data_IF_200860661719
#
_entry.id   IF_200860661719
#
_cell.length_a   1.000
_cell.length_b   1.000
_cell.length_c   1.000
_cell.angle_alpha   90.00
_cell.angle_beta   90.00
_cell.angle_gamma   90.00
#
_symmetry.space_group_name_H-M   'P 1'
#
loop_
_entity.id
_entity.type
_entity.pdbx_description
1 polymer ?
#
# COMPACT_ATOMS: atom_id res chain seq x y z
N UNK A 1 9.77 -30.84 -4.90
CA UNK A 1 8.30 -30.43 -4.13
C UNK A 1 7.93 -29.26 -5.22
N UNK A 2 6.72 -29.45 -6.20
CA UNK A 2 6.49 -28.32 -6.47
C UNK A 2 5.30 -27.47 -5.69
N UNK A 3 5.24 -26.26 -5.17
CA UNK A 3 4.38 -25.59 -4.17
C UNK A 3 3.21 -25.28 -5.49
N UNK A 4 2.05 -25.60 -5.03
CA UNK A 4 0.99 -24.95 -5.99
C UNK A 4 0.93 -23.66 -6.07
N UNK A 5 0.96 -23.13 -7.48
CA UNK A 5 0.53 -21.54 -7.55
C UNK A 5 -0.67 -20.75 -7.07
N UNK A 6 -0.74 -20.02 -6.50
CA UNK A 6 -1.84 -19.11 -5.82
C UNK A 6 -2.67 -18.50 -6.69
N UNK A 7 -3.38 -19.10 -7.56
CA UNK A 7 -4.20 -17.59 -7.81
C UNK A 7 -4.90 -17.32 -7.39
N UNK A 8 -4.98 -15.50 -7.49
CA UNK A 8 -6.19 -15.06 -6.88
C UNK A 8 -7.14 -14.78 -7.44
N UNK A 9 -8.28 -15.40 -7.05
CA UNK A 9 -9.90 -15.40 -7.69
C UNK A 9 -10.52 -14.28 -6.98
N UNK A 10 -10.31 -13.35 -7.69
CA UNK A 10 -11.21 -12.00 -7.70
C UNK A 10 -13.12 -12.65 -7.28
N UNK A 11 -13.27 -12.33 -6.33
CA UNK A 11 -15.34 -12.44 -6.34
C UNK A 11 -15.41 -11.00 -6.97
N UNK A 12 -15.79 -11.21 -7.91
CA UNK A 12 -17.08 -10.54 -8.84
C UNK A 12 -18.44 -10.98 -8.29
N UNK A 13 -18.75 -9.56 -7.59
CA UNK A 13 -20.56 -10.32 -7.29
C UNK A 13 -21.10 -9.18 -8.10
N UNK A 14 -21.40 -9.81 -9.17
CA UNK A 14 -22.43 -9.04 -10.38
C UNK A 14 -23.57 -8.61 -9.83
N UNK A 15 -23.94 -7.23 -9.94
CA UNK A 15 -25.32 -6.76 -10.07
C UNK A 15 -25.90 -6.34 -11.34
N UNK A 16 -26.59 -6.85 -12.00
CA UNK A 16 -27.40 -6.47 -13.09
C UNK A 16 -28.37 -5.42 -12.97
N UNK A 17 -27.54 -4.05 -13.32
CA UNK A 17 -28.60 -2.84 -13.53
C UNK A 17 -28.24 -2.32 -14.92
N UNK A 18 -30.31 -2.25 -15.30
CA UNK A 18 -29.97 -2.03 -16.66
C UNK A 18 -30.06 -0.42 -16.79
N UNK A 19 -29.19 -0.03 -17.74
CA UNK A 19 -28.97 1.25 -18.08
C UNK A 19 -29.91 1.83 -19.04
N UNK A 20 -30.54 2.97 -19.27
CA UNK A 20 -31.09 3.64 -20.02
C UNK A 20 -30.00 5.07 -19.69
N UNK A 21 -29.64 4.92 -21.17
CA UNK A 21 -28.89 6.05 -22.04
C UNK A 21 -29.58 7.07 -22.04
N UNK A 22 -28.93 8.23 -21.70
CA UNK A 22 -29.30 9.42 -21.87
C UNK A 22 -28.46 9.77 -22.73
N UNK A 23 -28.45 10.26 -23.75
CA UNK A 23 -27.46 10.75 -24.78
C UNK A 23 -27.87 12.31 -24.07
N UNK A 24 -25.75 12.74 -23.22
CA UNK A 24 -25.65 14.00 -23.09
C UNK A 24 -24.25 14.50 -23.61
N UNK A 25 -24.55 15.03 -24.73
CA UNK A 25 -23.86 15.49 -25.91
C UNK A 25 -22.47 16.43 -24.80
N UNK A 26 -21.59 16.01 -24.42
CA UNK A 26 -20.73 17.02 -23.29
C UNK A 26 -19.55 17.40 -24.27
N UNK A 27 -19.67 18.99 -24.59
CA UNK A 27 -18.45 19.65 -24.90
C UNK A 27 -17.55 19.35 -24.09
N UNK A 28 -16.23 18.83 -24.63
CA UNK A 28 -14.98 18.87 -24.19
C UNK A 28 -14.92 20.25 -24.10
N UNK A 29 -14.07 20.31 -22.29
CA UNK A 29 -13.81 21.79 -22.56
C UNK A 29 -12.00 21.42 -23.13
N UNK A 30 -11.50 22.24 -23.55
CA UNK A 30 -10.51 23.03 -23.89
C UNK A 30 -9.58 23.68 -22.79
N UNK A 31 -8.87 22.62 -22.17
CA UNK A 31 -8.49 23.38 -20.85
C UNK A 31 -6.81 23.76 -21.04
N UNK A 32 -6.12 25.24 -21.06
CA UNK A 32 -5.01 25.27 -21.72
C UNK A 32 -4.20 25.48 -20.35
N UNK A 33 -3.29 24.83 -19.46
CA UNK A 33 -2.72 24.80 -18.68
C UNK A 33 -1.78 26.31 -18.91
N UNK A 34 -2.09 27.04 -17.62
CA UNK A 34 -0.96 28.26 -17.80
C UNK A 34 0.54 27.89 -17.48
N UNK A 35 1.44 28.62 -17.84
CA UNK A 35 2.69 28.18 -17.20
C UNK A 35 2.65 28.66 -15.95
N UNK A 36 3.10 27.90 -15.30
CA UNK A 36 3.09 27.74 -13.90
C UNK A 36 2.70 29.29 -13.10
N UNK A 37 1.64 28.82 -12.63
CA UNK A 37 0.78 29.74 -11.29
C UNK A 37 2.92 30.65 -10.25
N UNK A 38 3.48 31.22 -10.78
CA UNK A 38 4.96 31.63 -9.89
C UNK A 38 4.52 32.80 -9.11
N UNK A 39 3.06 32.12 -8.58
CA UNK A 39 3.10 33.49 -7.25
C UNK A 39 2.57 32.02 -6.06
N UNK A 40 3.19 31.31 -5.75
CA UNK A 40 3.58 30.69 -4.61
C UNK A 40 4.34 31.58 -3.57
N UNK A 41 3.34 32.15 -2.64
CA UNK A 41 3.84 32.78 -1.45
C UNK A 41 4.86 31.51 -1.46
N UNK A 42 6.04 32.16 -0.72
CA UNK A 42 7.25 31.15 -0.71
C UNK A 42 6.98 30.36 0.76
N UNK A 43 6.38 29.05 0.63
CA UNK A 43 5.82 28.12 1.05
C UNK A 43 6.59 26.75 1.29
N UNK A 44 7.30 26.53 2.24
CA UNK A 44 8.28 25.61 1.95
C UNK A 44 8.38 24.22 1.39
N UNK A 45 8.44 24.47 0.30
CA UNK A 45 8.39 23.27 -0.81
C UNK A 45 8.72 21.90 0.10
N UNK A 46 8.16 21.29 -0.38
CA UNK A 46 8.93 19.65 0.33
C UNK A 46 10.15 19.35 -0.88
N UNK A 47 11.41 19.18 -0.59
CA UNK A 47 12.37 19.15 -1.55
C UNK A 47 12.41 17.26 -1.88
N UNK A 48 12.06 16.40 -1.30
CA UNK A 48 12.11 14.85 -1.92
C UNK A 48 10.71 14.86 -2.46
N UNK A 49 9.80 15.92 -2.79
CA UNK A 49 8.45 15.47 -2.70
C UNK A 49 8.40 14.81 -4.75
N UNK A 50 9.23 15.25 -5.47
CA UNK A 50 9.58 15.11 -6.49
C UNK A 50 10.48 13.50 -6.79
N UNK A 51 10.87 13.05 -5.85
CA UNK A 51 11.74 11.84 -6.06
C UNK A 51 10.87 10.19 -5.58
N UNK A 52 11.29 9.41 -6.43
CA UNK A 52 10.87 8.01 -6.17
C UNK A 52 11.34 7.20 -5.46
N UNK A 53 10.87 6.86 -4.24
CA UNK A 53 11.16 6.03 -3.34
C UNK A 53 10.79 4.45 -3.54
N UNK A 54 11.24 3.53 -4.39
CA UNK A 54 10.36 2.33 -5.31
C UNK A 54 10.47 1.54 -4.26
N UNK A 55 9.94 0.56 -3.82
CA UNK A 55 10.34 -0.74 -3.29
C UNK A 55 9.68 -2.26 -3.99
N UNK A 56 10.81 -2.86 -4.24
CA UNK A 56 10.48 -4.09 -4.79
C UNK A 56 10.15 -5.26 -3.56
N UNK A 57 8.44 -5.90 -4.01
CA UNK A 57 9.00 -7.13 -3.52
C UNK A 57 10.01 -8.34 -3.79
N UNK A 58 10.14 -8.84 -3.01
CA UNK A 58 11.07 -10.08 -3.08
C UNK A 58 10.08 -11.58 -3.09
N UNK A 59 9.48 -11.66 -4.38
CA UNK A 59 8.36 -12.76 -4.65
C UNK A 59 9.62 -14.03 -4.97
N UNK A 60 8.66 -15.02 -5.18
CA UNK A 60 9.28 -16.33 -5.86
C UNK A 60 9.54 -16.37 -7.75
N UNK A 61 8.77 -14.93 -8.22
CA UNK A 61 9.62 -14.80 -9.27
C UNK A 61 10.90 -13.57 -8.96
N UNK A 62 11.06 -13.24 -8.69
CA UNK A 62 12.59 -12.51 -8.23
C UNK A 62 13.38 -13.29 -7.70
N UNK A 63 12.91 -14.61 -7.39
CA UNK A 63 14.31 -15.41 -6.65
C UNK A 63 15.74 -15.41 -7.67
N UNK A 64 15.49 -15.07 -9.06
CA UNK A 64 16.54 -15.67 -10.03
C UNK A 64 18.01 -14.30 -10.23
N UNK A 65 17.49 -13.24 -9.54
CA UNK A 65 17.52 -12.02 -9.20
C UNK A 65 18.27 -11.90 -7.90
N UNK A 66 18.10 -12.38 -7.32
CA UNK A 66 18.87 -12.71 -5.57
C UNK A 66 19.71 -13.60 -5.87
N UNK A 67 19.67 -14.26 -6.52
CA UNK A 67 21.13 -15.20 -6.68
C UNK A 67 21.84 -14.60 -7.54
N UNK A 68 21.69 -13.80 -8.59
CA UNK A 68 22.67 -13.24 -9.44
C UNK A 68 23.33 -11.84 -9.16
N UNK A 69 24.55 -12.46 -8.90
CA UNK A 69 25.80 -11.14 -8.78
C UNK A 69 25.83 -9.95 -9.24
N UNK A 70 25.68 -10.18 -10.91
CA UNK A 70 25.28 -9.36 -12.05
C UNK A 70 24.09 -8.01 -11.62
N UNK A 71 22.67 -8.82 -10.88
CA UNK A 71 21.76 -7.78 -10.50
C UNK A 71 22.24 -6.74 -9.51
N UNK A 72 23.20 -7.25 -8.64
CA UNK A 72 23.39 -6.54 -7.08
C UNK A 72 23.62 -5.11 -7.48
N UNK A 73 24.55 -4.84 -9.02
CA UNK A 73 24.64 -3.21 -8.11
C UNK A 73 23.04 -2.43 -8.48
N UNK A 74 22.50 -3.02 -10.30
CA UNK A 74 21.39 -2.04 -10.24
C UNK A 74 20.24 -2.31 -8.82
N UNK A 75 20.14 -3.36 -8.47
CA UNK A 75 19.46 -3.43 -7.64
C UNK A 75 19.58 -2.45 -6.42
N UNK A 76 20.92 -1.98 -6.34
CA UNK A 76 21.38 -0.73 -4.98
C UNK A 76 20.81 0.41 -5.64
N UNK A 77 21.17 0.91 -6.96
CA UNK A 77 20.87 1.77 -7.54
C UNK A 77 19.29 2.33 -7.83
N UNK A 78 18.70 1.14 -8.04
CA UNK A 78 16.89 1.54 -8.01
C UNK A 78 15.95 1.05 -7.33
N UNK A 79 16.09 0.47 -6.19
CA UNK A 79 15.73 -0.06 -5.22
C UNK A 79 16.07 0.49 -3.92
N UNK A 80 14.78 2.16 -3.37
CA UNK A 80 14.92 2.36 -1.65
C UNK A 80 14.64 1.28 -0.64
N UNK A 81 13.99 0.08 -0.89
CA UNK A 81 13.86 -0.82 -0.37
C UNK A 81 13.46 -1.77 -0.73
N UNK A 82 13.77 -3.36 -0.23
CA UNK A 82 12.94 -4.66 -0.64
C UNK A 82 12.53 -5.29 0.33
N UNK A 83 11.42 -5.58 0.31
CA UNK A 83 10.41 -6.28 1.16
C UNK A 83 10.41 -8.02 0.99
N UNK A 84 10.86 -8.86 1.94
CA UNK A 84 10.74 -9.98 1.45
C UNK A 84 10.53 -10.79 2.58
N UNK A 85 10.22 -12.27 2.52
CA UNK A 85 9.99 -13.12 3.71
C UNK A 85 11.23 -14.19 3.95
N UNK A 86 11.64 -14.08 5.42
CA UNK A 86 12.49 -14.85 6.07
C UNK A 86 12.06 -16.29 4.99
N UNK A 87 12.84 -17.10 5.06
CA UNK A 87 14.43 -17.02 5.04
C UNK A 87 15.00 -16.68 3.47
N UNK A 88 14.21 -15.87 2.73
CA UNK A 88 14.93 -15.04 1.29
C UNK A 88 15.96 -14.79 1.52
N UNK A 89 16.41 -14.21 2.60
CA UNK A 89 17.76 -13.61 2.59
C UNK A 89 18.49 -14.32 3.94
N UNK A 90 19.66 -14.56 3.53
CA UNK A 90 21.21 -15.59 3.92
C UNK A 90 21.40 -14.29 4.53
N UNK A 91 22.65 -14.54 5.83
CA UNK A 91 23.22 -13.75 6.42
C UNK A 91 24.00 -12.87 6.10
N UNK A 92 23.90 -12.76 4.11
CA UNK A 92 24.71 -11.76 3.52
C UNK A 92 23.52 -10.98 3.11
N UNK A 93 22.41 -10.68 3.96
CA UNK A 93 22.11 -8.75 3.14
C UNK A 93 22.66 -8.25 2.98
N UNK A 94 23.80 -8.08 3.51
CA UNK A 94 24.77 -6.35 3.05
C UNK A 94 24.90 -6.11 2.03
N UNK A 95 24.62 -6.84 0.95
CA UNK A 95 25.08 -6.50 -0.37
C UNK A 95 23.24 -5.78 -0.74
N UNK A 96 22.15 -5.87 -0.01
CA UNK A 96 20.78 -5.95 -0.55
C UNK A 96 20.79 -4.39 -0.07
N UNK A 97 19.67 -3.80 -0.90
CA UNK A 97 18.96 -2.50 0.13
C UNK A 97 18.14 -2.43 1.13
N UNK A 98 18.45 -1.59 1.82
CA UNK A 98 17.86 -1.85 2.81
C UNK A 98 16.21 -2.18 2.78
N UNK A 99 16.09 -3.41 3.65
CA UNK A 99 15.35 -4.59 3.13
C UNK A 99 14.22 -4.47 4.80
N UNK A 100 12.87 -5.00 4.26
CA UNK A 100 11.90 -4.92 5.68
C UNK A 100 11.41 -6.98 5.39
N UNK A 101 11.56 -7.29 6.52
CA UNK A 101 10.91 -8.90 6.51
C UNK A 101 9.60 -8.52 6.86
N UNK A 102 8.42 -9.24 6.27
CA UNK A 102 7.33 -9.71 6.55
C UNK A 102 7.10 -10.46 7.32
N UNK A 103 5.99 -9.85 8.18
CA UNK A 103 5.77 -10.75 9.14
C UNK A 103 4.12 -10.23 9.79
N UNK A 104 4.02 -11.16 9.88
CA UNK A 104 1.89 -10.88 10.18
C UNK A 104 1.80 -10.69 11.31
N UNK A 105 0.48 -9.68 11.74
CA UNK A 105 0.35 -9.56 13.23
C UNK A 105 -0.55 -10.50 13.90
N UNK A 106 -1.10 -11.40 12.99
CA UNK A 106 -2.56 -12.81 13.77
C UNK A 106 -2.43 -13.63 13.05
N UNK A 107 -2.05 -13.51 11.98
CA UNK A 107 -2.42 -14.61 11.01
C UNK A 107 -1.21 -15.30 11.65
N UNK A 108 -1.36 -16.62 11.27
CA UNK A 108 -0.30 -18.02 11.69
C UNK A 108 -0.74 -18.98 10.81
N UNK A 109 0.48 -19.52 9.92
CA UNK A 109 0.32 -20.35 9.09
C UNK A 109 0.59 -21.75 9.26
N UNK A 110 -0.60 -22.89 9.50
CA UNK A 110 -0.07 -24.21 10.27
C UNK A 110 0.61 -25.12 9.39
N UNK A 111 0.60 -24.39 8.60
CA UNK A 111 1.72 -24.83 6.84
C UNK A 111 3.00 -24.89 7.12
N UNK A 112 3.45 -24.22 7.90
CA UNK A 112 4.85 -23.89 8.60
C UNK A 112 4.69 -25.04 9.88
N UNK A 113 6.19 -25.53 9.46
CA UNK A 113 6.11 -26.56 10.22
C UNK A 113 6.72 -25.92 11.95
N UNK A 114 7.01 -24.69 11.80
CA UNK A 114 7.69 -24.15 13.40
C UNK A 114 6.37 -23.61 13.92
N UNK A 115 5.68 -22.78 12.98
CA UNK A 115 4.40 -22.31 13.58
C UNK A 115 3.46 -22.99 13.99
N UNK A 116 3.13 -24.33 13.25
CA UNK A 116 2.29 -25.42 13.81
C UNK A 116 2.47 -26.14 15.45
N UNK A 117 4.15 -26.41 15.32
CA UNK A 117 4.50 -26.21 16.47
C UNK A 117 4.65 -25.23 17.88
N UNK A 118 4.00 -24.49 17.05
CA UNK A 118 4.04 -23.54 18.76
C UNK A 118 2.85 -23.35 18.60
N UNK A 119 2.09 -23.56 17.75
CA UNK A 119 0.23 -23.92 18.53
C UNK A 119 0.00 -25.45 19.38
N UNK A 120 0.60 -26.46 18.97
CA UNK A 120 0.29 -27.08 19.71
C UNK A 120 0.83 -27.13 20.96
N UNK A 121 2.15 -26.00 21.43
CA UNK A 121 2.57 -25.86 22.86
C UNK A 121 1.48 -24.87 23.28
N UNK A 122 1.00 -24.18 22.42
CA UNK A 122 0.46 -22.66 23.14
C UNK A 122 -0.89 -22.81 22.20
N UNK A 123 -2.14 -23.86 22.33
CA UNK A 123 -3.16 -23.27 21.79
C UNK A 123 -4.03 -22.29 22.28
N UNK A 124 -3.85 -21.59 23.48
CA UNK A 124 -4.29 -20.93 24.08
C UNK A 124 -4.02 -19.13 23.28
N UNK A 125 -3.33 -19.50 22.77
CA UNK A 125 -2.61 -18.40 21.71
C UNK A 125 -4.10 -17.67 20.15
N UNK A 126 -4.26 -18.99 19.92
CA UNK A 126 -5.87 -18.92 18.96
C UNK A 126 -6.84 -18.47 19.60
N UNK A 127 -7.67 -17.71 18.71
CA UNK A 127 -8.91 -17.41 18.98
C UNK A 127 -10.14 -18.57 18.35
N UNK A 128 -10.84 -18.54 19.43
CA UNK A 128 -11.74 -19.33 19.57
C UNK A 128 -13.26 -18.85 19.46
N UNK A 129 -14.57 -19.50 18.86
CA UNK A 129 -15.68 -19.40 18.63
C UNK A 129 -16.35 -20.13 20.24
N UNK A 130 -17.92 -19.67 20.33
CA UNK A 130 -18.72 -20.24 21.54
C UNK A 130 -18.53 -21.66 21.58
N UNK A 131 -18.33 -22.32 20.87
CA UNK A 131 -17.85 -23.99 20.56
C UNK A 131 -16.52 -24.41 21.09
N UNK A 132 -15.79 -23.31 21.22
CA UNK A 132 -14.31 -23.72 21.45
C UNK A 132 -13.29 -24.03 19.82
N UNK A 133 -14.06 -24.17 18.56
CA UNK A 133 -13.69 -24.19 17.52
C UNK A 133 -12.37 -23.27 17.32
N UNK A 134 -11.62 -23.38 16.81
CA UNK A 134 -10.05 -22.88 15.90
C UNK A 134 -10.69 -21.88 15.05
N UNK A 135 -10.28 -20.29 15.35
CA UNK A 135 -11.14 -19.27 14.40
C UNK A 135 -9.63 -19.21 13.27
N UNK A 136 -10.07 -18.31 12.29
CA UNK A 136 -9.02 -18.42 11.09
C UNK A 136 -9.16 -16.72 10.64
N UNK A 137 -8.23 -16.23 9.98
CA UNK A 137 -7.98 -14.93 8.92
C UNK A 137 -8.98 -15.59 7.81
N UNK A 138 -10.13 -14.82 7.67
CA UNK A 138 -10.83 -14.99 6.52
C UNK A 138 -10.18 -14.91 4.98
N UNK A 139 -9.11 -15.19 4.77
CA UNK A 139 -8.62 -15.08 3.39
C UNK A 139 -8.32 -16.80 2.91
N UNK A 140 -8.46 -16.78 1.12
CA UNK A 140 -8.77 -18.18 0.82
C UNK A 140 -8.87 -19.34 1.50
N UNK A 141 -10.19 -19.18 1.93
CA UNK A 141 -10.80 -20.41 2.74
C UNK A 141 -11.33 -21.05 1.54
N UNK A 142 -11.45 -22.15 1.97
CA UNK A 142 -11.87 -23.45 0.92
C UNK A 142 -11.89 -24.63 1.99
N UNK A 143 -13.45 -25.24 1.45
CA UNK A 143 -14.02 -27.23 2.10
C UNK A 143 -13.99 -26.60 3.90
N UNK A 144 -13.78 -25.18 4.47
CA UNK A 144 -14.33 -25.06 5.67
C UNK A 144 -13.11 -24.79 6.58
N UNK A 145 -11.88 -24.12 5.74
CA UNK A 145 -10.85 -24.43 6.61
C UNK A 145 -9.86 -22.91 5.21
N UNK A 146 -9.57 -22.07 5.93
CA UNK A 146 -8.31 -21.16 5.73
C UNK A 146 -6.89 -21.16 5.81
N UNK A 147 -6.09 -20.69 4.74
CA UNK A 147 -4.96 -20.90 5.72
C UNK A 147 -4.11 -20.44 6.65
N UNK A 148 -4.50 -19.71 7.16
CA UNK A 148 -4.11 -19.25 9.01
C UNK A 148 -5.11 -19.24 9.61
N UNK A 149 -4.82 -19.49 11.00
CA UNK A 149 -5.41 -19.29 11.82
C UNK A 149 -5.25 -17.80 12.54
N UNK A 150 -6.06 -17.26 13.39
CA UNK A 150 -6.29 -16.21 13.94
C UNK A 150 -5.43 -16.31 15.40
N UNK A 151 -4.71 -15.72 15.89
CA UNK A 151 -3.74 -15.49 16.72
C UNK A 151 -4.78 -14.59 17.47
N UNK A 152 -4.59 -13.98 18.76
CA UNK A 152 -5.17 -13.06 19.75
C UNK A 152 -4.26 -11.99 20.15
N UNK A 153 -4.39 -10.96 19.63
CA UNK A 153 -3.28 -10.01 19.17
C UNK A 153 -3.46 -9.05 20.70
N UNK A 154 -4.50 -9.43 21.68
CA UNK A 154 -4.25 -9.37 23.56
C UNK A 154 -3.72 -10.30 23.92
N UNK A 155 -3.26 -11.06 23.70
CA UNK A 155 -2.61 -11.90 24.67
C UNK A 155 -1.24 -12.02 24.57
N UNK A 156 -1.10 -11.57 25.72
CA UNK A 156 0.98 -10.78 26.28
C UNK A 156 1.88 -11.38 25.88
N UNK A 157 1.63 -12.97 25.78
CA UNK A 157 2.61 -14.04 25.76
C UNK A 157 2.82 -14.12 24.58
N UNK A 158 1.95 -14.02 23.10
CA UNK A 158 2.06 -14.16 21.65
C UNK A 158 2.42 -13.05 21.69
N UNK A 159 2.47 -11.61 22.25
CA UNK A 159 3.17 -10.20 22.05
C UNK A 159 4.76 -10.74 22.41
N UNK A 160 5.04 -10.88 23.41
CA UNK A 160 6.11 -11.55 23.57
C UNK A 160 6.82 -12.03 22.39
N UNK A 161 6.11 -13.07 22.05
CA UNK A 161 7.16 -14.33 21.09
C UNK A 161 7.06 -13.34 20.13
N UNK A 162 6.06 -12.63 19.78
CA UNK A 162 6.14 -12.18 17.94
C UNK A 162 7.43 -11.14 17.90
N UNK A 163 8.22 -10.23 18.87
CA UNK A 163 8.74 -9.25 19.23
C UNK A 163 9.92 -9.93 19.37
N UNK A 164 10.21 -11.11 19.91
CA UNK A 164 11.27 -11.89 19.81
C UNK A 164 11.43 -12.10 19.17
N UNK A 165 10.96 -13.03 18.17
CA UNK A 165 10.83 -13.32 16.45
C UNK A 165 11.78 -12.54 16.13
N UNK A 166 10.89 -10.81 15.83
CA UNK A 166 11.26 -9.70 14.98
C UNK A 166 12.51 -9.37 15.51
N UNK A 167 13.01 -8.90 16.47
CA UNK A 167 14.29 -8.59 17.20
C UNK A 167 15.25 -9.59 16.36
N UNK A 168 15.08 -10.89 16.43
CA UNK A 168 15.77 -11.88 16.48
C UNK A 168 15.99 -11.66 14.19
N UNK A 169 14.95 -11.33 13.26
CA UNK A 169 15.01 -10.92 12.33
C UNK A 169 16.34 -9.39 11.84
N UNK A 170 15.72 -8.57 12.55
CA UNK A 170 16.77 -7.30 12.52
C UNK A 170 17.70 -7.70 12.96
N UNK A 171 18.62 -8.49 13.78
CA UNK A 171 19.60 -8.57 14.55
C UNK A 171 20.47 -9.44 13.33
N UNK A 172 19.60 -10.23 12.27
CA UNK A 172 20.27 -10.51 10.96
C UNK A 172 20.63 -9.60 9.80
N UNK A 173 19.82 -8.15 10.55
CA UNK A 173 20.43 -7.05 9.16
C UNK A 173 19.34 -7.09 8.38
N UNK A 174 18.01 -7.08 8.78
CA UNK A 174 16.81 -6.03 8.43
C UNK A 174 16.85 -4.65 9.07
N UNK A 175 16.62 -3.84 8.08
CA UNK A 175 16.58 -2.55 8.27
C UNK A 175 15.10 -2.30 8.65
N UNK A 176 13.88 -2.96 8.51
CA UNK A 176 12.68 -3.12 9.51
C UNK A 176 11.79 -4.01 9.02
N UNK A 177 10.63 -4.00 9.62
CA UNK A 177 9.62 -4.96 9.74
C UNK A 177 8.08 -4.22 8.96
N UNK A 178 7.77 -5.03 8.02
CA UNK A 178 6.49 -5.14 7.14
C UNK A 178 5.91 -5.80 7.66
N UNK A 179 4.79 -4.99 8.76
CA UNK A 179 3.42 -5.96 9.44
C UNK A 179 2.32 -6.09 8.91
N UNK A 180 1.60 -7.02 8.34
CA UNK A 180 1.01 -7.27 7.48
C UNK A 180 -0.44 -7.96 8.49
N UNK A 181 -1.74 -7.47 8.05
CA UNK A 181 -2.78 -7.58 8.88
C UNK A 181 -2.68 -6.72 10.33
N UNK A 182 -2.74 -5.54 10.16
CA UNK A 182 -2.82 -4.58 11.34
C UNK A 182 -3.94 -3.85 11.03
N UNK A 183 -5.42 -4.79 10.88
CA UNK A 183 -6.01 -4.68 10.57
C UNK A 183 -7.04 -3.80 11.99
N UNK A 184 -7.97 -2.98 12.17
CA UNK A 184 -8.80 -2.38 12.43
C UNK A 184 -10.12 -2.97 12.67
N UNK A 185 -10.62 -3.35 11.87
CA UNK A 185 -11.74 -4.14 12.24
C UNK A 185 -11.45 -6.04 12.24
N UNK A 186 -12.46 -6.19 12.84
CA UNK A 186 -12.14 -7.96 13.50
C UNK A 186 -12.12 -8.86 12.25
N UNK A 187 -11.45 -8.91 11.22
CA UNK A 187 -11.45 -9.31 10.28
C UNK A 187 -10.71 -11.28 10.90
N UNK A 188 -12.01 -11.75 11.64
CA UNK A 188 -11.91 -13.24 12.35
C UNK A 188 -12.89 -14.23 11.45
N UNK A 189 -12.56 -14.96 11.11
CA UNK A 189 -14.01 -16.00 10.50
C UNK A 189 -13.55 -17.62 11.01
N UNK A 190 -14.82 -18.26 10.84
CA UNK A 190 -14.92 -19.89 10.76
C UNK A 190 -14.52 -20.54 10.06
N UNK A 191 -13.59 -20.68 8.95
CA UNK A 191 -13.29 -20.85 8.18
C UNK A 191 -14.15 -21.17 6.96
N UNK A 192 -15.74 -20.93 6.66
CA UNK A 192 -16.50 -21.10 5.59
C UNK A 192 -16.03 -19.78 4.41
N UNK A 193 -15.58 -18.57 5.52
CA UNK A 193 -14.66 -17.50 4.87
C UNK A 193 -15.89 -16.34 5.16
N UNK A 194 -17.21 -16.75 6.58
CA UNK A 194 -17.49 -15.81 7.34
C UNK A 194 -17.11 -15.14 8.36
N UNK A 195 -16.98 -14.10 8.14
CA UNK A 195 -16.57 -13.14 9.48
C UNK A 195 -17.56 -13.89 10.65
N UNK A 196 -16.88 -14.12 11.77
CA UNK A 196 -17.24 -14.39 13.27
C UNK A 196 -16.65 -13.79 14.41
N UNK A 197 -17.29 -12.89 15.14
CA UNK A 197 -16.75 -12.55 16.42
C UNK A 197 -16.35 -13.37 17.26
N UNK A 198 -14.89 -13.63 18.07
CA UNK A 198 -14.37 -14.43 18.62
C UNK A 198 -14.88 -14.68 20.21
N UNK A 199 -14.41 -15.43 21.28
CA UNK A 199 -14.68 -15.25 22.64
C UNK A 199 -13.46 -14.67 23.11
N UNK A 200 -13.84 -13.51 23.46
CA UNK A 200 -12.61 -13.04 24.70
C UNK A 200 -11.86 -13.94 26.01
N UNK A 201 -11.05 -14.25 25.43
CA UNK A 201 -10.66 -15.40 26.72
C UNK A 201 -9.97 -14.66 28.18
N UNK A 202 -10.66 -13.10 28.33
CA UNK A 202 -10.00 -12.32 29.31
C UNK A 202 -11.51 -12.07 29.53
N UNK A 203 -12.84 -12.21 29.27
CA UNK A 203 -13.71 -12.12 29.98
C UNK A 203 -14.91 -13.07 30.02
N UNK A 204 -14.45 -13.77 28.59
CA UNK A 204 -15.08 -15.00 28.60
C UNK A 204 -16.67 -14.79 27.53
N UNK A 205 -17.02 -13.91 26.96
CA UNK A 205 -17.84 -13.11 26.29
C UNK A 205 -17.34 -12.92 24.82
N UNK A 206 -18.20 -12.33 24.07
CA UNK A 206 -17.80 -12.20 22.53
C UNK A 206 -17.21 -11.11 22.56
N UNK A 207 -16.10 -11.48 22.06
CA UNK A 207 -15.01 -9.64 21.52
C UNK A 207 -15.83 -8.80 20.62
N UNK A 208 -16.00 -7.50 21.28
CA UNK A 208 -16.65 -6.44 20.64
C UNK A 208 -15.35 -6.08 19.27
N UNK A 209 -16.31 -5.13 18.61
CA UNK A 209 -14.77 -4.40 17.91
C UNK A 209 -14.34 -3.16 18.47
N UNK A 210 -14.64 -2.83 19.54
CA UNK A 210 -13.61 -1.66 20.46
C UNK A 210 -12.97 -2.41 21.59
N UNK A 211 -12.64 -3.21 22.03
CA UNK A 211 -12.36 -4.79 21.98
C UNK A 211 -10.73 -4.61 20.93
N UNK A 212 -11.40 -5.32 20.25
CA UNK A 212 -10.51 -5.90 19.25
C UNK A 212 -9.24 -4.65 18.79
N UNK A 213 -9.43 -3.72 18.59
CA UNK A 213 -9.09 -2.46 18.02
C UNK A 213 -8.14 -1.76 19.49
N UNK A 214 -8.89 -1.90 20.35
CA UNK A 214 -8.14 -1.41 21.56
C UNK A 214 -6.68 -2.28 21.70
N UNK A 215 -6.55 -3.59 21.43
CA UNK A 215 -5.81 -5.36 21.09
C UNK A 215 -4.70 -4.90 20.63
N UNK A 216 -5.35 -4.54 19.10
CA UNK A 216 -4.67 -4.34 17.84
C UNK A 216 -3.74 -2.51 18.43
N UNK A 217 -4.08 -1.70 18.86
CA UNK A 217 -3.49 -0.56 18.98
C UNK A 217 -2.57 -0.83 19.82
N UNK A 218 -2.97 -1.34 20.84
CA UNK A 218 -1.63 -1.64 22.27
C UNK A 218 -0.78 -2.72 21.86
N UNK A 219 -0.81 -3.61 20.88
CA UNK A 219 0.49 -4.52 20.00
C UNK A 219 1.43 -3.49 19.43
N UNK A 220 0.45 -2.97 18.50
CA UNK A 220 1.50 -2.37 17.42
C UNK A 220 2.48 -0.94 18.02
N UNK A 221 1.90 -0.54 19.31
CA UNK A 221 2.19 0.49 20.18
C UNK A 221 3.27 -0.47 20.87
N UNK A 222 3.32 -1.42 21.14
CA UNK A 222 4.27 -2.39 21.84
C UNK A 222 5.22 -2.88 21.06
N UNK A 223 4.87 -3.06 19.27
CA UNK A 223 5.92 -2.95 18.76
C UNK A 223 6.85 -2.25 18.70
N UNK A 224 6.49 -0.79 18.35
CA UNK A 224 6.97 0.69 18.29
C UNK A 224 7.87 0.70 19.39
N UNK A 225 7.73 0.29 20.46
CA UNK A 225 8.38 0.65 21.90
C UNK A 225 9.39 -0.04 22.30
N UNK A 226 9.27 -1.84 21.74
CA UNK A 226 10.39 -2.44 21.97
C UNK A 226 11.43 -2.52 21.06
N UNK A 227 10.77 -2.19 19.44
CA UNK A 227 11.63 -2.56 17.79
C UNK A 227 11.98 -0.82 18.00
N UNK A 228 12.88 -0.27 18.87
CA UNK A 228 13.27 0.82 18.87
C UNK A 228 14.41 1.11 17.34
N UNK A 229 14.34 1.80 16.54
CA UNK A 229 15.29 1.87 15.60
C UNK A 229 14.51 1.55 14.52
N UNK A 230 13.92 0.26 14.03
CA UNK A 230 13.85 -0.08 13.44
C UNK A 230 12.09 0.93 12.31
N UNK A 231 12.53 0.66 10.73
CA UNK A 231 11.27 1.12 10.18
C UNK A 231 10.56 -0.08 10.26
N UNK A 232 9.13 0.41 10.97
CA UNK A 232 7.77 -0.46 10.52
C UNK A 232 6.71 0.04 9.57
N UNK A 233 6.69 -0.68 8.76
CA UNK A 233 5.17 -0.38 7.99
C UNK A 233 4.05 -1.36 8.26
N UNK A 234 2.69 -0.50 8.61
CA UNK A 234 1.87 -1.45 9.13
C UNK A 234 0.94 -1.69 7.34
N UNK A 235 0.37 -2.56 6.99
CA UNK A 235 -0.35 -3.04 5.89
C UNK A 235 -2.07 -2.69 6.35
N UNK A 236 -2.59 -2.02 6.33
CA UNK A 236 -3.60 -1.56 6.77
C UNK A 236 -5.23 -1.15 5.75
N UNK A 237 -6.47 -2.18 5.99
CA UNK A 237 -7.29 -1.64 5.35
C UNK A 237 -7.57 -0.53 5.12
N UNK A 238 -7.89 0.59 4.53
CA UNK A 238 -8.10 2.05 5.06
C UNK A 238 -9.63 2.25 4.77
N UNK A 239 -10.62 1.93 3.64
CA UNK A 239 -11.51 2.24 3.62
C UNK A 239 -12.74 2.06 4.35
N UNK A 240 -12.28 1.00 5.82
CA UNK A 240 -13.29 0.26 6.12
C UNK A 240 -13.13 0.72 7.96
N UNK A 241 -12.10 1.49 8.11
CA UNK A 241 -11.32 1.59 9.75
C UNK A 241 -12.50 2.96 10.09
N UNK A 242 -12.83 3.26 11.20
CA UNK A 242 -12.96 4.43 11.56
C UNK A 242 -12.10 5.19 12.40
N UNK A 243 -11.34 6.69 11.97
CA UNK A 243 -10.24 7.31 12.86
C UNK A 243 -10.45 7.63 14.23
N UNK A 244 -11.03 6.18 14.78
CA UNK A 244 -10.81 6.58 16.49
C UNK A 244 -9.79 6.70 17.12
N UNK A 245 -9.29 7.01 18.22
CA UNK A 245 -8.27 7.16 19.01
C UNK A 245 -7.09 5.79 18.79
N UNK A 246 -8.06 4.55 18.98
CA UNK A 246 -7.21 3.31 19.00
C UNK A 246 -6.56 3.38 16.90
N UNK A 247 -7.28 3.56 15.96
CA UNK A 247 -6.82 3.20 14.99
C UNK A 247 -5.98 4.27 14.85
N UNK A 248 -5.79 5.76 15.31
CA UNK A 248 -4.94 6.74 15.14
C UNK A 248 -3.68 5.90 15.74
N UNK A 249 -3.90 5.38 17.33
CA UNK A 249 -2.54 4.85 17.64
C UNK A 249 -1.93 3.62 17.03
N UNK A 250 -2.79 2.93 16.73
CA UNK A 250 -2.02 2.19 15.68
C UNK A 250 -1.24 2.39 14.41
N UNK A 251 -2.13 3.57 13.47
CA UNK A 251 -1.02 4.36 12.55
C UNK A 251 0.15 5.35 13.03
N UNK A 252 0.23 5.93 14.36
CA UNK A 252 1.11 6.31 14.84
C UNK A 252 2.67 5.26 15.46
N UNK A 253 2.13 4.00 15.56
CA UNK A 253 3.07 3.39 16.01
C UNK A 253 3.87 2.60 14.94
N UNK A 254 3.21 3.29 13.10
CA UNK A 254 3.90 2.93 12.16
C UNK A 254 4.99 4.28 11.71
N UNK A 255 6.08 3.82 10.68
CA UNK A 255 6.28 4.86 9.94
C UNK A 255 5.94 5.05 8.76
N UNK A 256 5.72 3.96 8.28
CA UNK A 256 4.67 4.39 6.96
C UNK A 256 3.29 3.05 7.41
N UNK A 257 1.93 3.87 6.54
CA UNK A 257 1.55 2.86 6.09
C UNK A 257 0.81 2.13 4.74
N UNK A 258 0.74 1.38 5.08
CA UNK A 258 0.61 0.48 3.27
C UNK A 258 -0.99 0.73 2.77
N UNK A 259 -0.87 0.99 1.82
CA UNK A 259 -2.26 1.13 1.23
C UNK A 259 -2.22 -0.31 -0.04
N UNK A 260 -2.64 -1.26 0.01
CA UNK A 260 -2.73 -2.29 -0.59
C UNK A 260 -3.60 -1.85 -1.95
N UNK A 261 -3.25 -2.44 -2.78
CA UNK A 261 -3.69 -1.77 -4.25
C UNK A 261 -3.87 -0.24 -4.72
N UNK A 262 -3.24 0.52 -3.93
CA UNK A 262 -2.85 1.75 -4.27
C UNK A 262 -4.15 2.43 -4.65
N UNK A 263 -4.37 3.49 -5.76
CA UNK A 263 -5.32 4.59 -6.31
C UNK A 263 -6.31 3.52 -7.46
N UNK A 264 -5.35 2.54 -8.11
CA UNK A 264 -5.95 0.98 -9.16
C UNK A 264 -6.18 0.23 -8.43
N UNK A 265 -7.12 0.36 -6.69
CA UNK A 265 -8.24 -0.50 -6.47
C UNK A 265 -9.66 -0.64 -7.29
N UNK A 266 -9.84 -1.49 -7.73
CA UNK A 266 -11.31 -1.71 -8.49
C UNK A 266 -12.15 -1.07 -8.14
N UNK A 267 -12.40 -0.87 -6.48
CA UNK A 267 -13.74 -0.14 -5.94
C UNK A 267 -13.25 1.37 -5.69
N UNK A 268 -12.37 1.64 -6.06
CA UNK A 268 -11.88 3.03 -6.41
C UNK A 268 -12.18 3.03 -7.99
N UNK A 269 -11.75 2.57 -8.97
CA UNK A 269 -11.45 3.23 -10.33
C UNK A 269 -12.70 2.60 -10.96
N UNK A 270 -14.01 2.02 -10.27
CA UNK A 270 -15.12 1.40 -10.96
C UNK A 270 -16.44 2.91 -10.11
N UNK A 271 -15.79 3.56 -9.25
CA UNK A 271 -16.35 4.75 -8.65
C UNK A 271 -17.17 5.44 -9.17
N UNK A 272 -18.91 5.24 -9.64
CA UNK A 272 -19.28 6.24 -11.08
C UNK A 272 -18.67 7.88 -10.76
N UNK A 273 -19.04 7.99 -9.51
CA UNK A 273 -19.19 9.30 -8.89
C UNK A 273 -17.59 10.15 -8.34
N UNK A 274 -16.77 9.32 -8.06
CA UNK A 274 -15.20 9.94 -7.73
C UNK A 274 -15.80 10.13 -6.12
N UNK A 275 -16.11 9.23 -5.09
CA UNK A 275 -16.48 9.86 -3.72
C UNK A 275 -15.27 9.09 -3.26
N UNK A 276 -14.80 7.45 -3.30
CA UNK A 276 -14.32 6.79 -2.87
C UNK A 276 -12.52 6.74 -2.96
N UNK A 277 -12.31 7.67 -4.74
CA UNK A 277 -11.05 8.14 -4.41
C UNK A 277 -11.05 9.70 -3.91
N UNK A 278 -11.73 10.52 -3.85
CA UNK A 278 -11.58 11.38 -2.99
C UNK A 278 -11.51 10.73 -1.29
N UNK A 279 -12.23 9.86 -1.30
CA UNK A 279 -12.06 9.44 0.62
C UNK A 279 -10.59 8.65 0.54
N UNK A 280 -10.10 8.25 -0.04
CA UNK A 280 -8.85 7.82 -0.62
C UNK A 280 -7.68 9.22 -0.04
N UNK A 281 -7.66 9.52 -1.44
CA UNK A 281 -6.81 11.16 -0.82
C UNK A 281 -7.18 11.56 0.85
N UNK A 282 -7.98 12.15 1.26
CA UNK A 282 -8.31 12.11 2.28
C UNK A 282 -7.63 11.41 3.45
N UNK A 283 -8.09 9.94 3.16
CA UNK A 283 -7.09 8.76 4.05
C UNK A 283 -5.55 9.26 4.31
N UNK A 284 -4.93 9.69 3.21
CA UNK A 284 -3.65 9.57 2.66
C UNK A 284 -3.17 11.15 3.59
N UNK A 285 -4.01 12.28 3.61
CA UNK A 285 -3.67 13.50 4.30
C UNK A 285 -3.77 13.00 5.79
N UNK A 286 -5.07 12.61 6.13
CA UNK A 286 -5.33 11.87 7.84
C UNK A 286 -3.77 11.55 8.06
N UNK A 287 -3.42 10.59 7.21
CA UNK A 287 -2.08 9.64 7.66
C UNK A 287 -0.78 11.00 8.02
N UNK A 288 -0.43 11.63 6.72
CA UNK A 288 0.53 12.74 6.78
C UNK A 288 0.08 13.86 7.65
N UNK A 289 -1.19 14.16 8.43
CA UNK A 289 -1.30 14.92 9.15
C UNK A 289 -0.82 14.48 10.66
N UNK A 290 -0.64 12.87 11.00
CA UNK A 290 -0.27 12.42 11.80
C UNK A 290 1.75 11.59 11.84
N UNK A 291 2.37 12.79 10.92
CA UNK A 291 3.22 12.56 10.59
C UNK A 291 3.82 11.34 9.91
N UNK A 292 3.14 10.61 9.71
CA UNK A 292 3.56 8.56 8.52
C UNK A 292 3.72 9.05 7.44
N UNK A 293 4.15 8.51 6.53
CA UNK A 293 4.43 8.25 5.06
C UNK A 293 3.63 7.27 5.04
N UNK A 294 3.06 7.00 3.85
CA UNK A 294 2.00 5.83 2.86
C UNK A 294 3.04 5.02 2.06
N UNK A 295 3.15 3.84 1.71
CA UNK A 295 3.18 2.56 0.57
C UNK A 295 2.27 2.44 0.31
N UNK A 296 2.10 2.99 -1.41
CA UNK A 296 1.32 2.57 -2.25
C UNK A 296 1.91 1.20 -2.88
N UNK A 297 1.11 0.46 -2.80
CA UNK A 297 1.28 -1.29 -3.42
C UNK A 297 0.25 -1.72 -4.79
N UNK A 298 0.53 -0.68 -5.84
CA UNK A 298 -0.45 -0.83 -6.88
C UNK A 298 -0.51 -2.24 -7.81
N UNK A 299 -2.15 -3.04 -8.01
CA UNK A 299 -1.89 -4.41 -8.16
C UNK A 299 -1.92 -3.91 -9.58
N UNK A 300 -1.94 -5.07 -10.42
CA UNK A 300 -2.92 -5.64 -12.08
C UNK A 300 -2.29 -4.32 -12.70
N UNK A 301 -1.22 -3.88 -12.53
CA UNK A 301 -0.90 -2.94 -13.86
C UNK A 301 -0.73 -3.21 -15.30
N UNK A 302 -1.55 -2.42 -15.95
CA UNK A 302 -1.18 -2.16 -17.44
C UNK A 302 0.07 -0.96 -17.76
N UNK A 303 0.34 -0.36 -19.18
CA UNK A 303 0.93 0.70 -18.92
C UNK A 303 0.08 1.94 -18.20
N UNK A 304 -0.80 1.88 -18.89
CA UNK A 304 -1.86 3.13 -18.67
C UNK A 304 -1.93 3.63 -16.97
N UNK A 305 -2.46 2.56 -16.20
CA UNK A 305 -2.81 2.20 -14.72
C UNK A 305 -1.18 2.83 -13.77
N UNK A 306 -0.27 2.05 -14.65
CA UNK A 306 1.37 2.50 -13.52
C UNK A 306 1.04 3.93 -13.91
N UNK A 307 0.86 4.50 -14.80
CA UNK A 307 1.28 5.98 -15.15
C UNK A 307 0.34 6.71 -14.17
N UNK A 308 -0.67 6.23 -14.04
CA UNK A 308 -1.68 6.74 -13.26
C UNK A 308 -1.60 6.36 -11.76
N UNK A 309 -0.92 5.58 -10.97
CA UNK A 309 -0.27 5.34 -10.43
C UNK A 309 0.68 6.16 -9.71
N UNK A 310 1.65 6.55 -10.68
CA UNK A 310 2.82 7.51 -10.16
C UNK A 310 2.38 8.64 -10.13
N UNK A 311 1.79 9.07 -10.98
CA UNK A 311 1.22 10.47 -11.12
C UNK A 311 0.37 10.54 -9.69
N UNK A 312 -0.26 10.16 -9.29
CA UNK A 312 -1.33 9.84 -7.89
C UNK A 312 -0.32 9.32 -6.59
N UNK A 313 0.95 8.96 -7.04
CA UNK A 313 2.26 9.33 -6.04
C UNK A 313 2.75 10.51 -6.19
N UNK A 314 2.70 11.13 -7.11
CA UNK A 314 3.74 12.17 -7.19
C UNK A 314 2.67 13.62 -6.49
N UNK A 315 1.03 13.62 -6.80
CA UNK A 315 0.35 14.33 -6.53
C UNK A 315 0.12 13.73 -4.67
N UNK A 316 0.76 12.89 -3.76
CA UNK A 316 0.29 12.89 -2.60
C UNK A 316 1.47 12.55 -1.84
N UNK A 317 2.88 12.60 -2.73
CA UNK A 317 4.44 12.37 -1.98
C UNK A 317 4.60 13.63 -1.27
N UNK A 318 5.10 13.41 0.54
CA UNK A 318 5.56 14.57 1.22
C UNK A 318 6.79 14.21 1.19
N UNK A 319 7.79 13.66 0.47
CA UNK A 319 9.21 13.16 0.49
C UNK A 319 9.66 11.95 1.36
N UNK A 320 8.09 11.30 2.16
CA UNK A 320 8.42 10.34 2.94
C UNK A 320 7.94 8.82 2.52
N UNK A 321 7.07 9.39 1.15
CA UNK A 321 6.19 8.47 0.62
C UNK A 321 6.77 7.18 -0.66
N UNK A 322 6.53 5.65 -0.31
CA UNK A 322 7.06 5.22 -1.29
C UNK A 322 5.89 4.48 -2.04
N UNK A 323 6.44 3.83 -3.29
CA UNK A 323 5.77 3.48 -4.14
C UNK A 323 6.03 1.63 -4.44
N UNK A 324 5.76 0.25 -4.32
CA UNK A 324 5.64 -0.72 -4.49
C UNK A 324 5.49 -1.26 -6.08
N UNK A 325 6.40 -1.78 -6.81
CA UNK A 325 5.58 -2.43 -8.20
C UNK A 325 6.71 -3.34 -8.06
N UNK A 326 5.75 -4.60 -8.87
CA UNK A 326 6.34 -5.97 -9.31
C UNK A 326 6.58 -6.02 -10.87
N UNK A 327 5.72 -4.92 -11.54
CA UNK A 327 5.35 -4.50 -13.43
C UNK A 327 6.35 -3.97 -13.78
N UNK A 328 7.28 -4.37 -14.38
CA UNK A 328 8.40 -3.66 -15.23
C UNK A 328 9.15 -2.49 -14.39
N UNK A 329 9.47 -3.77 -13.14
CA UNK A 329 10.45 -3.68 -11.86
C UNK A 329 11.41 -4.66 -11.49
N UNK A 330 12.30 -5.38 -12.83
CA UNK A 330 13.27 -6.09 -12.50
C UNK A 330 14.23 -5.14 -13.39
N UNK A 331 16.06 -6.11 -12.65
CA UNK A 331 16.88 -5.41 -13.63
C UNK A 331 16.66 -6.21 -15.12
N UNK A 332 16.00 -6.43 -15.59
CA UNK A 332 16.43 -7.07 -17.50
C UNK A 332 14.83 -6.24 -18.05
N UNK A 333 13.69 -5.90 -16.58
CA UNK A 333 12.41 -5.29 -17.82
C UNK A 333 12.04 -4.17 -17.06
N UNK A 334 13.18 -3.33 -16.09
CA UNK A 334 12.81 -1.78 -15.74
C UNK A 334 12.16 -0.56 -16.64
N UNK A 335 11.30 -0.40 -15.99
CA UNK A 335 10.35 1.05 -16.86
C UNK A 335 11.41 2.36 -16.33
N UNK A 336 12.01 2.94 -17.38
CA UNK A 336 12.58 4.60 -17.31
C UNK A 336 11.51 5.63 -16.32
N UNK A 337 10.40 5.20 -16.11
CA UNK A 337 9.57 6.01 -15.11
C UNK A 337 9.63 5.99 -14.01
N UNK A 338 10.07 4.36 -12.97
CA UNK A 338 10.72 4.38 -12.21
C UNK A 338 11.63 5.28 -11.62
N UNK A 339 12.63 6.39 -12.84
CA UNK A 339 13.75 6.78 -12.48
C UNK A 339 13.26 8.45 -12.24
N UNK A 340 12.18 8.67 -12.98
CA UNK A 340 11.73 10.02 -12.53
C UNK A 340 11.42 10.69 -11.44
N UNK A 341 12.65 12.26 -11.49
CA UNK A 341 12.71 13.31 -10.71
C UNK A 341 12.19 14.12 -10.96
N UNK A 342 11.48 14.77 -10.35
CA UNK A 342 10.65 16.20 -10.41
C UNK A 342 11.07 16.91 -9.89
N UNK A 343 12.23 16.91 -8.77
CA UNK A 343 12.49 18.07 -7.91
C UNK A 343 11.87 18.05 -6.85
N UNK A 344 11.80 19.28 -6.17
CA UNK A 344 11.12 20.12 -5.27
C UNK A 344 9.77 20.17 -5.39
N UNK A 345 8.57 19.68 -4.94
CA UNK A 345 7.29 20.47 -5.07
C UNK A 345 7.06 21.42 -4.59
N UNK A 346 6.88 22.53 -5.64
CA UNK A 346 6.13 24.10 -5.83
C UNK A 346 5.13 24.33 -4.83
N UNK A 347 4.21 23.65 -4.34
CA UNK A 347 3.32 23.50 -3.54
C UNK A 347 2.82 22.17 -3.19
N UNK A 348 1.01 22.42 -2.67
CA UNK A 348 0.49 20.96 -2.60
C UNK A 348 -0.40 20.83 -3.78
N UNK A 349 -0.25 19.61 -3.80
CA UNK A 349 -2.22 19.87 -5.03
C UNK A 349 -3.17 20.42 -5.29
N UNK A 350 -3.61 21.10 -6.48
CA UNK A 350 -4.69 21.60 -6.31
C UNK A 350 -5.80 20.86 -7.17
N UNK A 351 -6.70 21.46 -6.79
CA UNK A 351 -8.21 20.90 -8.42
C UNK A 351 -8.32 22.18 -8.89
N UNK A 352 -8.27 21.73 -10.40
CA UNK A 352 -8.64 22.79 -11.40
C UNK A 352 -10.16 22.89 -11.23
N UNK A 353 -10.99 23.88 -12.07
CA UNK A 353 -12.38 23.76 -12.02
C UNK A 353 -12.85 22.85 -13.16
N UNK A 354 -11.77 22.12 -13.60
CA UNK A 354 -12.27 21.15 -14.92
C UNK A 354 -12.58 19.61 -13.83
N UNK A 355 -12.00 19.76 -12.68
CA UNK A 355 -12.02 18.85 -11.54
C UNK A 355 -10.34 17.85 -11.97
N UNK A 356 -9.71 18.18 -12.87
CA UNK A 356 -8.29 17.72 -12.38
C UNK A 356 -7.57 18.22 -11.88
N UNK A 357 -7.06 17.12 -11.01
CA UNK A 357 -5.96 17.27 -9.76
C UNK A 357 -4.30 17.87 -10.60
N UNK A 358 -3.88 18.98 -9.85
CA UNK A 358 -2.69 19.21 -10.41
C UNK A 358 -1.74 19.31 -9.53
N UNK A 359 -0.26 19.42 -9.63
CA UNK A 359 0.93 19.26 -8.65
C UNK A 359 1.98 19.76 -9.40
N UNK A 360 2.36 21.13 -9.22
CA UNK A 360 3.87 21.61 -9.72
C UNK A 360 5.34 21.21 -9.28
N UNK A 361 6.34 20.96 -9.84
CA UNK A 361 7.29 20.93 -9.05
C UNK A 361 8.90 21.39 -10.20
N UNK A 362 10.11 21.66 -9.41
CA UNK A 362 10.97 22.00 -10.19
C UNK A 362 11.24 21.82 -11.89
N UNK A 363 10.98 20.58 -11.77
CA UNK A 363 11.18 19.94 -13.09
C UNK A 363 10.33 19.13 -13.82
N UNK A 364 9.00 19.72 -13.56
CA UNK A 364 7.53 18.91 -14.38
C UNK A 364 6.46 19.37 -13.32
N UNK A 365 4.99 18.78 -14.11
CA UNK A 365 3.90 18.82 -13.66
C UNK A 365 3.49 17.02 -13.60
N UNK A 366 2.38 17.40 -12.57
CA UNK A 366 1.58 16.11 -12.87
C UNK A 366 0.04 16.69 -12.89
N UNK A 367 -0.43 15.74 -13.63
CA UNK A 367 -1.64 15.88 -14.20
C UNK A 367 -2.66 14.54 -13.60
N UNK A 368 -3.55 14.44 -12.75
CA UNK A 368 -4.79 13.07 -12.73
C UNK A 368 -5.74 13.61 -12.99
N UNK A 369 -6.62 12.56 -13.75
CA UNK A 369 -8.26 13.13 -13.93
C UNK A 369 -8.94 11.76 -13.39
N UNK A 370 -9.70 12.61 -12.07
CA UNK A 370 -10.33 10.92 -11.29
C UNK A 370 -11.32 10.13 -12.09
N UNK A 371 -11.60 9.06 -11.17
CA UNK A 371 -12.55 8.30 -11.55
C UNK A 371 -13.98 9.37 -11.58
N UNK A 372 -14.94 8.47 -12.17
CA UNK A 372 -16.07 9.63 -12.67
C UNK A 372 -16.13 10.43 -13.29
N UNK A 373 -15.22 11.01 -13.54
CA UNK A 373 -15.12 12.48 -14.22
C UNK A 373 -15.17 11.83 -15.81
N UNK A 374 -15.44 13.26 -16.76
CA UNK A 374 -15.29 13.10 -18.46
C UNK A 374 -13.91 13.27 -18.80
N UNK A 375 -14.02 12.83 -19.67
CA UNK A 375 -12.68 13.47 -20.58
C UNK A 375 -12.12 14.23 -20.43
N UNK A 376 -10.92 14.59 -20.01
CA UNK A 376 -10.25 16.51 -20.42
C UNK A 376 -9.00 16.45 -21.61
N UNK A 377 -9.22 17.29 -22.40
CA UNK A 377 -8.11 17.58 -22.91
C UNK A 377 -7.40 19.06 -22.74
N UNK A 378 -5.78 18.96 -22.25
CA UNK A 378 -5.48 19.73 -21.69
C UNK A 378 -4.13 20.28 -22.38
N UNK A 379 -4.16 21.50 -23.06
CA UNK A 379 -2.98 22.15 -24.02
C UNK A 379 -1.78 22.53 -22.95
N UNK A 380 -0.63 21.46 -23.99
CA UNK A 380 0.67 21.72 -22.53
C UNK A 380 1.69 22.50 -23.14
N UNK A 381 2.10 23.51 -22.43
CA UNK A 381 3.00 24.98 -23.01
C UNK A 381 4.17 23.96 -23.13
N UNK A 382 4.72 24.55 -24.53
CA UNK A 382 5.96 24.23 -25.03
C UNK A 382 7.40 23.81 -23.45
N UNK A 383 8.02 23.07 -23.70
CA UNK A 383 9.23 22.19 -22.76
C UNK A 383 8.75 21.92 -22.57
N UNK A 384 7.97 21.28 -22.48
CA UNK A 384 7.66 19.73 -21.41
C UNK A 384 7.51 18.44 -22.41
N UNK A 385 8.33 17.51 -21.98
CA UNK A 385 8.10 16.31 -22.12
C UNK A 385 7.42 15.14 -21.70
N UNK A 386 6.98 14.06 -21.98
CA UNK A 386 6.45 12.63 -20.99
C UNK A 386 7.75 11.65 -20.73
N UNK A 387 7.54 10.85 -20.31
CA UNK A 387 8.51 10.17 -19.42
C UNK A 387 9.62 9.97 -20.46
N UNK A 388 8.81 9.10 -21.44
CA UNK A 388 9.92 8.78 -22.49
C UNK A 388 10.84 10.04 -23.36
N UNK A 389 10.67 11.10 -22.90
CA UNK A 389 11.62 12.42 -23.62
C UNK A 389 11.01 12.87 -24.69
N UNK A 390 9.62 12.39 -25.25
CA UNK A 390 8.87 12.76 -26.40
C UNK A 390 8.38 13.96 -25.99
N UNK A 391 8.33 15.43 -26.95
CA UNK A 391 7.75 16.66 -26.64
C UNK A 391 6.29 16.73 -26.47
N UNK A 392 5.90 16.97 -25.79
CA UNK A 392 3.98 16.94 -25.85
C UNK A 392 3.25 18.43 -25.73
N UNK A 393 2.07 18.23 -26.48
CA UNK A 393 1.63 20.14 -27.03
C UNK A 393 -0.13 19.84 -26.09
N UNK A 394 -0.14 18.41 -26.54
CA UNK A 394 -1.34 18.11 -25.35
C UNK A 394 -1.70 16.76 -24.61
N UNK A 395 -2.75 16.56 -23.54
CA UNK A 395 -2.34 15.57 -22.87
C UNK A 395 -3.98 15.22 -23.08
N UNK A 396 -4.16 14.35 -23.33
CA UNK A 396 -5.88 13.40 -23.39
C UNK A 396 -5.89 12.71 -22.25
N UNK A 397 -6.86 13.16 -21.05
CA UNK A 397 -6.88 12.04 -19.96
C UNK A 397 -8.18 11.57 -19.89
N UNK A 398 -8.92 10.32 -19.62
CA UNK A 398 -9.67 9.48 -19.60
C UNK A 398 -10.17 9.42 -18.20
N UNK A 399 -11.22 9.42 -17.74
CA UNK A 399 -11.12 9.27 -16.01
C UNK A 399 -10.49 8.32 -15.85
N UNK A 400 -9.95 8.31 -14.68
CA UNK A 400 -8.83 7.17 -14.33
C UNK A 400 -7.60 6.83 -14.77
N UNK A 401 -6.88 8.28 -15.36
CA UNK A 401 -6.11 8.60 -16.17
C UNK A 401 -5.30 9.72 -15.22
N UNK A 402 -3.93 9.55 -15.98
CA UNK A 402 -2.75 10.57 -15.34
C UNK A 402 -1.43 10.93 -16.13
N UNK A 403 -0.84 11.95 -15.70
CA UNK A 403 0.40 12.27 -17.32
C UNK A 403 1.22 13.19 -16.16
N UNK A 404 2.28 12.51 -16.12
CA UNK A 404 3.79 12.74 -15.55
C UNK A 404 4.67 13.72 -16.82
N UNK A 405 4.36 15.09 -16.56
CA UNK A 405 5.44 15.54 -17.86
C UNK A 405 6.43 16.42 -16.96
N UNK A 406 7.14 16.03 -17.98
CA UNK A 406 9.16 16.30 -17.27
C UNK A 406 9.43 17.68 -17.87
N UNK A 407 9.50 18.38 -17.27
CA UNK A 407 10.75 19.53 -17.81
C UNK A 407 10.11 21.34 -17.05
N UNK A 408 10.65 22.20 -17.82
CA UNK A 408 10.98 23.50 -16.74
C UNK A 408 10.20 24.55 -17.50
N UNK A 409 9.01 25.35 -16.96
CA UNK A 409 8.36 26.11 -17.83
C UNK A 409 8.92 27.27 -18.16
#
# INVERSE_FOLDING_TARGET
MKLPLLVALALAMAFSVASLALDRGEESADITLDAAATTAAAGTGVSDAGEIRFVRNASSEFDPYLSDRGSRPFMREHYWRMRGYPPYFDRSLKWAPATHFYADLYAVYPSDRSERRLFEKHPGWILRDEAGQPLYVPFACENGSCPAYAADPGNRKYQRYWIAHARRDLDRGYAGVFVDNVNMLMRVGDGSGEEVAPIDPRTGTQMTLGDWQRYVARFTARIRAELRGAEIVHNSIWFAEPRSDAVRRATRAADLVELERGFSDPGILEDEDGSTYRSFLEHVDWIHSLRRGVMLEPYDLDARLREFELANYFLVNEGGDMIVSDFEANPDDWWAGWDTDLGAALGPRVELESGILRRDFENGIVLVNPPGSSEQRIAVPSGYTNMDGAPVEEVVLAPSDGSVLVGSA
#
